data_IF_927416975404
#
_entry.id   IF_927416975404
#
_cell.length_a   1.000
_cell.length_b   1.000
_cell.length_c   1.000
_cell.angle_alpha   90.00
_cell.angle_beta   90.00
_cell.angle_gamma   90.00
#
_symmetry.space_group_name_H-M   'P 1'
#
loop_
_entity.id
_entity.type
_entity.pdbx_description
1 polymer ?
#
# COMPACT_ATOMS: atom_id res chain seq x y z
N UNK A 1 2.98 12.34 4.11
CA UNK A 1 2.18 12.25 2.48
C UNK A 1 2.68 12.99 1.37
N UNK A 2 2.58 12.77 0.20
CA UNK A 2 2.71 14.03 -1.08
C UNK A 2 2.59 14.65 -0.49
N UNK A 3 3.12 16.01 -0.81
CA UNK A 3 2.71 17.04 -0.50
C UNK A 3 1.89 17.89 -2.23
N UNK A 4 0.94 18.56 -1.70
CA UNK A 4 0.13 18.85 -2.62
C UNK A 4 0.82 19.79 -3.60
N UNK A 5 1.31 19.95 -4.80
CA UNK A 5 1.89 20.39 -5.72
C UNK A 5 1.12 21.87 -6.02
N UNK A 6 2.10 23.15 -5.58
CA UNK A 6 1.49 24.29 -5.69
C UNK A 6 1.66 25.16 -6.84
N UNK A 7 1.51 25.79 -7.42
CA UNK A 7 2.60 26.62 -8.52
C UNK A 7 1.71 28.27 -8.11
N UNK A 8 2.65 29.05 -8.35
CA UNK A 8 2.29 30.46 -8.30
C UNK A 8 2.39 30.59 -10.43
N UNK A 9 1.40 31.44 -10.65
CA UNK A 9 1.23 32.22 -11.56
C UNK A 9 1.78 33.82 -11.52
N UNK A 10 2.13 33.84 -12.83
CA UNK A 10 2.81 35.62 -12.78
C UNK A 10 3.78 35.87 -14.19
N UNK A 11 3.39 37.14 -14.46
CA UNK A 11 4.17 37.81 -15.57
C UNK A 11 5.15 37.82 -15.66
N UNK A 12 5.76 38.79 -14.29
CA UNK A 12 7.14 38.48 -13.96
C UNK A 12 7.17 38.45 -12.49
N UNK A 13 8.23 38.02 -11.54
CA UNK A 13 7.97 37.57 -10.43
C UNK A 13 9.39 37.82 -10.26
N UNK A 14 9.76 39.67 -9.68
CA UNK A 14 11.25 40.08 -9.28
C UNK A 14 10.90 39.83 -7.81
N UNK A 15 12.23 38.65 -7.55
CA UNK A 15 11.96 38.19 -6.09
C UNK A 15 13.35 39.47 -5.44
N UNK A 16 13.94 40.11 -6.26
CA UNK A 16 14.82 41.12 -5.42
C UNK A 16 14.05 41.59 -4.37
N UNK A 17 12.82 42.54 -3.85
CA UNK A 17 12.09 43.09 -3.21
C UNK A 17 11.42 42.18 -2.22
N UNK A 18 11.07 40.99 -2.25
CA UNK A 18 10.48 40.32 -1.69
C UNK A 18 10.42 40.09 0.21
N UNK A 19 9.37 40.53 0.78
CA UNK A 19 9.74 40.33 2.42
C UNK A 19 10.31 38.86 2.48
N UNK A 20 10.85 38.98 3.80
CA UNK A 20 11.80 37.67 4.02
C UNK A 20 10.79 36.59 4.47
N UNK A 21 9.44 37.32 4.83
CA UNK A 21 8.26 36.43 5.56
C UNK A 21 7.87 35.75 4.29
N UNK A 22 7.73 36.53 3.40
CA UNK A 22 7.27 35.85 2.04
C UNK A 22 8.04 34.68 1.26
N UNK A 23 9.50 35.12 1.57
CA UNK A 23 10.31 34.34 1.48
C UNK A 23 10.27 32.33 1.79
N UNK A 24 9.51 32.62 2.55
CA UNK A 24 9.69 31.15 3.89
C UNK A 24 8.04 30.03 3.10
N UNK A 25 7.09 31.28 2.38
CA UNK A 25 5.76 30.21 1.88
C UNK A 25 6.28 29.95 0.79
N UNK A 26 7.74 30.56 0.18
CA UNK A 26 8.04 29.91 -1.46
C UNK A 26 8.64 28.50 -1.31
N UNK A 27 8.92 28.20 -0.35
CA UNK A 27 9.61 26.50 -0.36
C UNK A 27 8.54 25.60 -0.51
N UNK A 28 7.03 25.74 -0.28
CA UNK A 28 5.67 25.36 -0.77
C UNK A 28 5.92 25.03 -2.19
N UNK A 29 6.08 25.85 -2.87
CA UNK A 29 5.74 25.92 -4.23
C UNK A 29 6.86 25.08 -5.04
N UNK A 30 6.00 24.25 -6.07
CA UNK A 30 6.85 23.15 -7.09
C UNK A 30 7.49 24.12 -8.20
N UNK A 31 7.03 24.88 -8.12
CA UNK A 31 7.45 26.11 -9.52
C UNK A 31 6.86 27.87 -10.23
N UNK A 32 7.12 28.25 -10.43
CA UNK A 32 6.51 29.65 -11.16
C UNK A 32 6.11 29.12 -12.50
N UNK A 33 5.28 29.57 -13.27
CA UNK A 33 4.81 29.32 -14.54
C UNK A 33 4.70 30.98 -14.81
N UNK A 34 5.56 31.06 -16.14
CA UNK A 34 5.51 32.24 -16.84
C UNK A 34 4.92 32.46 -17.58
N UNK A 35 3.50 32.81 -18.23
CA UNK A 35 2.74 32.83 -19.43
C UNK A 35 2.92 33.33 -20.76
N UNK A 36 4.16 34.31 -20.39
CA UNK A 36 4.67 35.32 -21.46
C UNK A 36 6.11 34.50 -21.97
N UNK A 37 6.71 33.38 -21.10
CA UNK A 37 8.30 33.02 -21.70
C UNK A 37 7.57 31.42 -21.88
N UNK A 38 6.39 31.16 -22.04
CA UNK A 38 6.47 29.59 -22.48
C UNK A 38 5.14 29.39 -23.02
N UNK A 39 4.96 28.16 -24.07
CA UNK A 39 3.35 28.50 -24.24
C UNK A 39 2.33 27.55 -23.64
N UNK A 40 1.54 28.06 -23.59
CA UNK A 40 -0.24 27.47 -22.68
C UNK A 40 -0.10 26.11 -22.89
N UNK A 41 0.20 24.97 -24.00
CA UNK A 41 0.09 23.94 -24.49
C UNK A 41 1.34 23.14 -23.32
N UNK A 42 2.56 23.96 -22.97
CA UNK A 42 4.00 23.43 -22.39
C UNK A 42 3.18 23.22 -20.93
N UNK A 43 2.82 24.51 -19.90
CA UNK A 43 2.18 24.65 -18.91
C UNK A 43 1.45 24.20 -18.21
N UNK A 44 0.34 23.40 -19.24
CA UNK A 44 -1.02 22.55 -19.00
C UNK A 44 0.08 21.33 -19.03
N UNK A 45 0.77 20.57 -19.93
CA UNK A 45 1.88 19.55 -19.29
C UNK A 45 2.19 19.35 -17.75
N UNK A 46 2.74 20.33 -17.84
CA UNK A 46 3.88 20.59 -16.58
C UNK A 46 2.78 20.60 -15.34
N UNK A 47 1.99 21.09 -15.12
CA UNK A 47 0.81 20.96 -14.33
C UNK A 47 0.16 19.41 -14.29
N UNK A 48 -0.21 19.06 -15.08
CA UNK A 48 -0.84 18.01 -15.40
C UNK A 48 0.08 16.51 -15.14
N UNK A 49 1.62 16.92 -15.56
CA UNK A 49 2.09 15.73 -14.95
C UNK A 49 2.58 15.91 -13.50
N UNK A 50 2.77 16.59 -12.81
CA UNK A 50 2.60 17.26 -11.40
C UNK A 50 1.44 16.78 -10.71
N UNK A 51 0.48 16.99 -11.30
CA UNK A 51 -0.81 16.43 -10.47
C UNK A 51 -0.89 14.97 -10.82
N UNK A 52 -0.53 14.34 -11.97
CA UNK A 52 -0.31 13.25 -12.00
C UNK A 52 0.45 12.25 -11.02
N UNK A 53 1.37 12.70 -10.78
CA UNK A 53 2.73 12.72 -9.84
C UNK A 53 2.24 12.78 -8.49
N UNK A 54 1.32 13.63 -8.04
CA UNK A 54 0.98 13.93 -6.71
C UNK A 54 -0.03 12.43 -6.62
N UNK A 55 -0.82 12.46 -7.09
CA UNK A 55 -2.13 11.32 -7.51
C UNK A 55 -1.41 10.08 -7.54
N UNK A 56 -0.78 9.60 -8.18
CA UNK A 56 -0.01 8.71 -8.25
C UNK A 56 0.66 8.19 -6.38
N UNK A 57 1.26 9.30 -6.01
CA UNK A 57 1.62 9.18 -4.99
C UNK A 57 1.11 9.05 -3.63
N UNK A 58 -0.43 9.20 -3.59
CA UNK A 58 -1.26 8.79 -2.91
C UNK A 58 -1.55 7.55 -2.83
N UNK A 59 -1.33 7.00 -3.70
CA UNK A 59 -1.85 5.41 -3.75
C UNK A 59 -1.05 4.50 -2.95
N UNK A 60 -0.93 3.39 -1.97
CA UNK A 60 -0.50 2.80 -1.53
C UNK A 60 0.38 2.21 -1.88
N UNK A 61 2.16 1.87 -1.66
CA UNK A 61 3.01 1.39 -2.72
C UNK A 61 2.83 0.57 -3.41
N UNK A 62 2.22 -0.97 -2.51
CA UNK A 62 1.50 -2.06 -3.06
C UNK A 62 0.86 -1.88 -4.18
N UNK A 63 -0.04 -1.30 -3.98
CA UNK A 63 -1.66 -0.89 -4.59
C UNK A 63 -1.08 -0.29 -5.62
N UNK A 64 0.05 0.47 -5.60
CA UNK A 64 0.47 1.20 -6.62
C UNK A 64 1.24 0.59 -7.70
N UNK A 65 2.20 -0.41 -7.26
CA UNK A 65 3.27 -1.37 -8.24
C UNK A 65 1.79 -2.43 -8.95
N UNK A 66 0.72 -2.41 -8.14
CA UNK A 66 0.24 -3.82 -9.17
C UNK A 66 -0.94 -3.12 -9.90
N UNK A 67 -1.16 -1.24 -9.75
CA UNK A 67 -1.70 -0.99 -10.96
C UNK A 67 -0.69 -0.34 -11.91
N UNK A 68 0.04 -0.39 -11.71
CA UNK A 68 1.30 -0.07 -12.85
C UNK A 68 0.95 -1.58 -13.38
N UNK A 69 1.70 -2.60 -12.97
CA UNK A 69 1.42 -3.77 -13.31
C UNK A 69 0.70 -4.64 -14.30
N UNK A 70 -0.04 -4.20 -13.89
CA UNK A 70 -1.85 -4.20 -14.40
C UNK A 70 -1.98 -3.73 -16.15
N UNK A 71 -1.58 -2.43 -15.49
CA UNK A 71 -1.33 -1.44 -16.75
C UNK A 71 -0.38 -1.93 -18.00
N UNK A 72 0.45 -2.56 -17.74
CA UNK A 72 1.40 -2.86 -18.85
C UNK A 72 1.51 -3.73 -19.42
N UNK A 73 0.08 -4.33 -19.95
CA UNK A 73 -0.25 -5.83 -20.47
C UNK A 73 0.66 -6.83 -20.07
N UNK A 74 1.66 -7.04 -19.44
CA UNK A 74 2.89 -8.16 -19.64
C UNK A 74 1.51 -9.16 -19.73
N UNK A 75 2.70 -10.45 -20.39
CA UNK A 75 2.22 -11.70 -20.33
C UNK A 75 2.52 -12.67 -19.21
N UNK A 76 1.24 -12.80 -18.89
CA UNK A 76 1.33 -13.73 -17.40
C UNK A 76 1.75 -15.37 -17.77
N UNK A 77 3.23 -15.36 -17.38
CA UNK A 77 3.73 -17.45 -17.40
C UNK A 77 3.75 -17.53 -16.01
N UNK A 78 3.06 -16.89 -15.07
CA UNK A 78 2.77 -17.89 -13.89
C UNK A 78 1.35 -18.06 -13.34
N UNK A 79 1.03 -18.77 -12.22
CA UNK A 79 0.02 -19.17 -11.59
C UNK A 79 -0.77 -17.94 -11.36
N UNK A 80 -2.26 -17.67 -11.28
CA UNK A 80 -3.55 -18.39 -11.83
C UNK A 80 -3.42 -18.73 -13.43
N UNK A 81 -3.05 -19.46 -13.29
CA UNK A 81 -3.39 -20.18 -15.12
C UNK A 81 -5.17 -19.79 -15.75
N UNK A 82 -5.79 -19.12 -15.53
CA UNK A 82 -6.43 -18.17 -15.85
C UNK A 82 -5.96 -17.04 -16.81
N UNK A 83 -4.49 -16.54 -16.96
CA UNK A 83 -3.72 -15.65 -17.29
C UNK A 83 -4.60 -14.52 -17.68
N UNK A 84 -4.96 -13.71 -16.52
CA UNK A 84 -5.25 -12.43 -16.34
C UNK A 84 -6.71 -12.48 -17.17
N UNK A 85 -7.39 -13.37 -17.19
CA UNK A 85 -8.38 -13.50 -17.06
C UNK A 85 -9.00 -14.19 -18.79
N UNK A 86 -8.10 -14.12 -19.19
CA UNK A 86 -8.42 -14.68 -20.58
C UNK A 86 -8.79 -16.41 -21.33
N UNK A 87 -8.12 -17.16 -19.87
CA UNK A 87 -9.22 -18.10 -19.94
C UNK A 87 -10.53 -18.44 -19.69
N UNK A 88 -10.94 -17.55 -19.10
CA UNK A 88 -12.80 -17.34 -18.86
C UNK A 88 -13.52 -16.66 -20.01
N UNK A 89 -12.72 -15.91 -20.96
CA UNK A 89 -13.79 -15.56 -21.98
C UNK A 89 -13.64 -16.46 -22.86
N UNK A 90 -13.05 -17.75 -22.87
CA UNK A 90 -13.72 -18.71 -23.86
C UNK A 90 -15.18 -19.90 -23.57
N UNK A 91 -15.88 -19.32 -22.24
CA UNK A 91 -17.21 -19.56 -22.29
C UNK A 91 -17.99 -18.73 -22.10
N UNK A 92 -19.61 -19.28 -22.12
CA UNK A 92 -20.76 -17.83 -21.84
C UNK A 92 -20.56 -17.90 -20.19
N UNK A 93 -20.49 -18.67 -19.78
CA UNK A 93 -20.23 -19.12 -18.34
C UNK A 93 -19.39 -17.92 -17.93
N UNK A 94 -17.98 -18.20 -18.39
CA UNK A 94 -16.84 -17.43 -18.12
C UNK A 94 -16.94 -16.53 -18.18
N UNK A 95 -17.36 -15.69 -19.77
CA UNK A 95 -17.83 -14.76 -19.71
C UNK A 95 -18.44 -13.49 -18.63
N UNK A 96 -19.65 -14.11 -17.88
CA UNK A 96 -20.06 -13.25 -17.28
C UNK A 96 -19.60 -13.72 -15.65
N UNK A 97 -18.67 -14.40 -15.26
CA UNK A 97 -17.48 -14.11 -13.88
C UNK A 97 -16.68 -13.08 -14.72
N UNK A 98 -15.95 -13.16 -16.09
CA UNK A 98 -14.77 -11.92 -16.35
C UNK A 98 -15.96 -10.56 -16.41
N UNK A 99 -17.05 -10.32 -16.95
CA UNK A 99 -17.89 -9.19 -16.89
C UNK A 99 -18.53 -9.01 -15.09
N UNK A 100 -18.45 -9.97 -14.16
CA UNK A 100 -18.77 -9.67 -12.97
C UNK A 100 -17.32 -8.93 -12.54
N UNK A 101 -15.97 -10.05 -12.22
CA UNK A 101 -14.62 -9.11 -11.66
C UNK A 101 -14.29 -7.97 -12.55
N UNK A 102 -14.10 -8.12 -13.81
CA UNK A 102 -13.65 -6.93 -14.31
C UNK A 102 -12.26 -7.93 -14.70
N UNK A 103 -11.73 -6.99 -15.64
CA UNK A 103 -10.25 -7.55 -15.56
C UNK A 103 -8.96 -6.96 -15.14
N UNK A 104 -9.18 -5.85 -14.56
CA UNK A 104 -8.21 -5.53 -13.59
C UNK A 104 -8.09 -6.26 -12.32
N UNK A 105 -9.12 -6.82 -11.92
CA UNK A 105 -9.34 -7.75 -10.63
C UNK A 105 -8.75 -9.18 -11.31
N UNK A 106 -9.27 -9.13 -12.20
CA UNK A 106 -8.44 -10.54 -12.91
C UNK A 106 -7.09 -10.72 -13.01
N UNK A 107 -6.56 -9.60 -13.69
CA UNK A 107 -5.14 -9.23 -13.79
C UNK A 107 -4.20 -8.45 -12.83
N UNK A 108 -4.49 -8.29 -11.61
CA UNK A 108 -4.03 -8.58 -10.21
C UNK A 108 -4.25 -9.72 -9.55
N UNK A 109 -4.71 -10.63 -9.80
CA UNK A 109 -4.18 -11.93 -9.37
C UNK A 109 -2.94 -12.74 -9.65
N UNK A 110 -2.25 -12.45 -8.84
CA UNK A 110 -0.88 -12.39 -9.80
C UNK A 110 -0.34 -13.64 -8.14
N UNK A 111 0.85 -14.38 -8.65
CA UNK A 111 1.37 -14.86 -7.74
C UNK A 111 2.58 -14.10 -7.42
N UNK A 112 2.88 -14.24 -5.90
CA UNK A 112 4.05 -13.55 -5.50
C UNK A 112 5.14 -13.94 -6.07
N UNK A 113 5.54 -14.42 -6.94
CA UNK A 113 6.91 -14.22 -7.82
C UNK A 113 6.96 -13.86 -8.45
N UNK A 114 6.27 -12.74 -8.65
CA UNK A 114 6.42 -11.55 -10.01
C UNK A 114 7.63 -10.91 -8.92
N UNK A 115 9.09 -10.54 -9.86
CA UNK A 115 9.56 -9.74 -9.27
C UNK A 115 9.49 -8.47 -8.95
N UNK A 116 8.70 -7.50 -9.85
CA UNK A 116 8.00 -6.05 -9.67
C UNK A 116 7.48 -6.18 -8.71
N UNK A 117 6.67 -6.84 -7.83
CA UNK A 117 5.55 -6.91 -7.01
C UNK A 117 6.53 -6.78 -5.37
N UNK A 118 7.95 -7.14 -5.78
CA UNK A 118 8.99 -7.17 -4.48
C UNK A 118 8.51 -8.61 -3.83
N UNK A 119 9.35 -9.00 -2.49
CA UNK A 119 9.47 -10.13 -2.58
C UNK A 119 8.62 -10.18 -0.34
N UNK A 120 7.39 -10.53 0.16
CA UNK A 120 6.78 -10.74 0.98
C UNK A 120 8.22 -11.36 2.05
N UNK A 121 8.77 -12.84 1.65
CA UNK A 121 9.90 -12.54 2.72
C UNK A 121 11.00 -12.36 2.95
N UNK A 122 11.66 -11.76 1.69
CA UNK A 122 12.71 -10.81 2.03
C UNK A 122 12.76 -9.25 2.57
N UNK A 123 11.49 -9.28 2.62
CA UNK A 123 11.46 -7.65 2.36
C UNK A 123 11.67 -6.62 1.70
N UNK A 124 11.54 -7.27 0.60
CA UNK A 124 11.71 -6.34 -1.04
C UNK A 124 11.38 -5.22 -1.58
N UNK A 125 11.37 -4.78 -2.49
CA UNK A 125 10.53 -3.84 -3.33
C UNK A 125 9.38 -2.96 -2.80
N UNK A 126 8.38 -3.03 -3.23
CA UNK A 126 6.80 -1.94 -3.38
C UNK A 126 6.25 -2.74 -1.76
N UNK A 127 6.29 -4.31 -1.64
CA UNK A 127 6.01 -4.99 -0.23
C UNK A 127 6.62 -3.77 0.89
N UNK A 128 8.12 -3.88 0.65
CA UNK A 128 8.96 -3.26 2.03
C UNK A 128 8.48 -1.59 2.40
N UNK A 129 8.31 -0.94 1.18
CA UNK A 129 8.03 0.36 0.93
C UNK A 129 6.45 0.11 1.70
N UNK A 130 5.69 -0.49 1.51
CA UNK A 130 4.21 -0.96 2.01
C UNK A 130 4.20 -1.03 3.45
N UNK A 131 5.20 -1.92 4.20
CA UNK A 131 5.28 -1.97 5.64
C UNK A 131 6.23 -1.00 6.20
N UNK A 132 6.72 -0.37 5.50
CA UNK A 132 7.72 0.76 6.22
C UNK A 132 6.92 1.64 6.27
N UNK A 133 5.72 1.94 5.69
CA UNK A 133 5.07 3.11 5.17
C UNK A 133 3.89 2.57 6.34
N UNK A 134 3.08 1.59 6.60
CA UNK A 134 2.54 1.20 7.63
C UNK A 134 2.82 1.62 8.73
N UNK A 135 4.30 1.00 8.72
CA UNK A 135 5.16 1.46 10.65
C UNK A 135 5.28 2.79 10.79
N UNK A 136 5.35 3.59 9.92
CA UNK A 136 5.13 4.96 10.36
C UNK A 136 3.91 5.67 10.58
N UNK A 137 2.36 5.34 9.81
CA UNK A 137 1.54 5.74 10.48
C UNK A 137 1.05 4.95 11.68
N UNK A 138 1.28 3.75 12.03
CA UNK A 138 0.98 3.31 13.36
C UNK A 138 2.00 3.44 14.57
N UNK A 139 2.89 4.43 14.29
CA UNK A 139 4.15 4.84 14.97
C UNK A 139 5.00 3.68 15.48
N UNK A 140 5.03 2.59 14.72
CA UNK A 140 5.86 1.46 15.27
C UNK A 140 7.56 1.18 14.29
N UNK A 141 8.52 0.81 15.08
CA UNK A 141 9.65 0.77 13.86
C UNK A 141 9.40 -0.49 13.14
N UNK A 142 8.95 -1.65 13.19
CA UNK A 142 8.51 -2.25 11.79
C UNK A 142 7.15 -2.97 11.66
N UNK A 143 6.81 -3.26 10.48
CA UNK A 143 5.37 -4.43 10.64
C UNK A 143 5.57 -4.99 9.48
N UNK A 144 5.05 -6.18 9.85
CA UNK A 144 5.60 -7.13 8.62
C UNK A 144 3.81 -7.57 8.49
N UNK A 145 3.77 -7.88 7.22
CA UNK A 145 2.43 -8.39 6.21
C UNK A 145 2.16 -9.53 6.76
N UNK A 146 1.15 -9.82 7.58
CA UNK A 146 0.77 -11.86 7.36
C UNK A 146 -0.71 -11.71 6.67
N UNK A 147 -0.14 -12.49 5.92
CA UNK A 147 -1.13 -12.91 4.56
C UNK A 147 -2.22 -13.99 4.97
N UNK A 148 -1.49 -14.66 5.90
CA UNK A 148 -2.60 -15.75 6.05
C UNK A 148 -3.50 -15.85 7.53
N UNK A 149 -3.98 -14.77 7.35
CA UNK A 149 -5.04 -13.74 7.94
C UNK A 149 -4.57 -13.75 9.72
N UNK A 150 -5.35 -13.01 10.52
CA UNK A 150 -5.53 -12.60 12.08
C UNK A 150 -5.49 -13.78 12.93
N UNK A 151 -5.59 -15.03 12.61
CA UNK A 151 -5.52 -16.18 13.41
C UNK A 151 -3.50 -16.43 13.45
N UNK A 152 -3.46 -15.90 12.03
CA UNK A 152 -1.13 -16.18 12.17
C UNK A 152 -1.11 -15.37 12.71
N UNK A 153 -1.13 -14.53 12.57
CA UNK A 153 -0.52 -13.60 13.25
C UNK A 153 -0.57 -13.01 14.78
N UNK A 154 -2.03 -13.67 15.36
CA UNK A 154 -1.83 -13.81 16.80
C UNK A 154 -0.96 -15.56 17.23
N UNK A 155 -1.13 -16.08 16.07
CA UNK A 155 0.13 -17.20 16.80
C UNK A 155 1.57 -16.90 16.37
N UNK A 156 1.92 -15.90 15.85
CA UNK A 156 3.43 -15.34 15.68
C UNK A 156 3.68 -14.56 17.04
N UNK A 157 2.61 -13.54 17.37
CA UNK A 157 2.87 -12.96 18.40
C UNK A 157 3.25 -13.46 19.32
N UNK A 158 2.35 -14.82 19.75
CA UNK A 158 1.97 -15.42 20.78
C UNK A 158 3.83 -16.59 20.81
N UNK A 159 4.17 -16.97 19.64
CA UNK A 159 5.73 -17.68 19.38
C UNK A 159 6.59 -17.03 19.73
N UNK A 160 6.52 -15.54 19.51
CA UNK A 160 7.88 -14.78 19.82
C UNK A 160 7.99 -14.17 20.89
N UNK A 161 6.45 -13.80 21.57
CA UNK A 161 6.97 -13.48 23.26
C UNK A 161 6.19 -14.21 24.16
N UNK A 162 5.80 -15.69 24.09
CA UNK A 162 5.53 -16.12 25.48
C UNK A 162 6.21 -18.02 25.36
N UNK A 163 6.68 -18.05 26.21
CA UNK A 163 7.28 -19.62 26.32
C UNK A 163 6.28 -20.35 27.29
N UNK A 164 7.19 -22.04 27.27
CA UNK A 164 6.45 -22.49 28.10
C UNK A 164 6.51 -22.21 29.45
N UNK A 165 5.31 -22.60 30.35
CA UNK A 165 5.21 -22.31 31.71
C UNK A 165 5.09 -20.72 31.95
N UNK A 166 4.87 -20.11 31.07
CA UNK A 166 4.71 -18.70 31.10
C UNK A 166 3.49 -18.00 31.46
N UNK A 167 2.65 -16.97 32.50
CA UNK A 167 1.57 -16.88 32.39
C UNK A 167 1.43 -15.87 32.11
N UNK A 168 -0.60 -15.53 31.58
CA UNK A 168 -0.70 -14.84 30.63
C UNK A 168 -1.90 -14.67 30.84
N UNK A 169 -2.51 -13.54 30.88
CA UNK A 169 -4.01 -13.32 31.17
C UNK A 169 -4.65 -12.98 29.69
N UNK A 170 -5.56 -13.52 29.63
CA UNK A 170 -6.30 -13.87 28.40
C UNK A 170 -7.62 -13.50 28.94
N UNK A 171 -8.51 -13.24 28.33
CA UNK A 171 -9.96 -13.01 27.99
C UNK A 171 -10.87 -13.91 27.63
N UNK A 172 -11.72 -14.48 28.47
CA UNK A 172 -12.56 -15.73 28.42
C UNK A 172 -12.77 -15.83 27.55
N UNK A 173 -13.44 -14.83 26.58
CA UNK A 173 -14.18 -14.31 25.17
C UNK A 173 -13.73 -14.37 24.29
N UNK A 174 -12.23 -14.57 24.29
CA UNK A 174 -10.79 -14.54 23.25
C UNK A 174 -11.23 -15.63 21.74
N UNK A 175 -10.66 -15.43 20.51
CA UNK A 175 -10.84 -15.57 19.92
C UNK A 175 -10.38 -17.34 19.72
N UNK A 176 -10.79 -18.06 19.16
CA UNK A 176 -9.72 -19.72 18.99
C UNK A 176 -8.61 -19.75 18.84
N UNK A 177 -8.09 -18.47 18.10
CA UNK A 177 -6.44 -18.56 17.63
C UNK A 177 -5.89 -18.22 18.69
N UNK A 178 -6.13 -17.40 19.79
CA UNK A 178 -5.50 -17.05 21.12
C UNK A 178 -5.36 -18.74 22.01
N UNK A 179 -6.82 -19.39 22.28
CA UNK A 179 -6.45 -20.91 22.83
C UNK A 179 -5.74 -21.83 22.14
N UNK A 180 -5.77 -21.88 20.73
CA UNK A 180 -4.88 -22.68 20.39
C UNK A 180 -3.36 -22.44 20.49
N UNK A 181 -2.95 -20.76 20.49
CA UNK A 181 -1.53 -20.59 20.63
C UNK A 181 -1.28 -20.56 22.23
N UNK A 182 -1.74 -20.25 22.75
CA UNK A 182 -1.62 -21.53 24.69
C UNK A 182 -1.84 -22.71 24.73
N UNK A 183 -2.11 -23.60 23.67
CA UNK A 183 -1.76 -25.03 24.21
C UNK A 183 -0.51 -25.19 22.96
N UNK A 184 -0.34 -24.72 21.82
CA UNK A 184 1.27 -24.61 21.38
C UNK A 184 2.48 -24.37 22.17
N UNK A 185 2.32 -23.05 22.41
CA UNK A 185 3.13 -22.56 23.44
C UNK A 185 3.62 -23.39 25.06
N UNK A 186 2.31 -23.81 25.22
CA UNK A 186 2.35 -24.51 26.52
C UNK A 186 2.44 -23.71 27.70
N UNK A 187 1.72 -22.06 27.44
CA UNK A 187 1.77 -21.12 28.55
C UNK A 187 0.35 -21.83 29.21
N UNK A 188 0.50 -20.77 30.64
CA UNK A 188 -0.57 -21.23 31.88
C UNK A 188 -1.70 -19.94 31.50
N UNK A 189 -2.82 -20.37 30.93
CA UNK A 189 -3.24 -19.43 30.97
C UNK A 189 -4.45 -18.94 32.12
N UNK A 190 -4.57 -17.17 32.39
CA UNK A 190 -5.15 -17.27 34.05
C UNK A 190 -6.53 -16.06 33.31
N UNK A 191 -7.74 -16.65 33.55
CA UNK A 191 -8.99 -15.69 32.50
C UNK A 191 -9.67 -14.83 33.29
N UNK A 192 -9.75 -13.84 32.69
CA UNK A 192 -10.68 -12.75 33.04
C UNK A 192 -11.93 -13.13 32.76
N UNK A 193 -12.72 -12.92 33.51
CA UNK A 193 -14.62 -12.77 33.51
C UNK A 193 -14.75 -11.67 33.61
N UNK A 194 -15.46 -11.42 32.26
CA UNK A 194 -16.04 -10.12 32.56
C UNK A 194 -17.12 -9.70 34.07
N UNK A 195 -17.41 -8.74 34.02
CA UNK A 195 -18.44 -8.37 35.45
C UNK A 195 -19.78 -8.44 34.74
N UNK A 196 -20.89 -8.66 35.36
CA UNK A 196 -22.07 -8.68 34.78
C UNK A 196 -22.93 -7.98 34.89
#
# INVERSE_FOLDING_TARGET
>A
APQLPIFALGEQVTIENAPAESMADLHQLRGILYLFEDTVPFLARQVARAARNYLAGLLPPFFRALVDHTAQSNYSWHTPGHGGGVAYRKSPVGQAFHQFFGENTLRSDLSVSVPELGSLLDHTGPLAEAEDRAARNFGADHTFFVINGTSTANKIVWHSMVGREDLVLVDRNCHKSILHSIIMTGAIPLYLTPER
#
